data_IF_480411660917
#
_entry.id   IF_480411660917
#
_cell.length_a   1.000
_cell.length_b   1.000
_cell.length_c   1.000
_cell.angle_alpha   90.00
_cell.angle_beta   90.00
_cell.angle_gamma   90.00
#
_symmetry.space_group_name_H-M   'P 1'
#
loop_
_entity.id
_entity.type
_entity.pdbx_description
1 polymer ?
#
# COMPACT_ATOMS: atom_id res chain seq x y z
N UNK A 1 3.90 35.63 11.73
CA UNK A 1 4.80 35.45 13.03
C UNK A 1 6.32 36.42 12.44
N UNK A 2 6.62 36.92 13.25
CA UNK A 2 8.12 37.81 12.99
C UNK A 2 8.95 36.98 12.91
N UNK A 3 9.88 37.64 12.16
CA UNK A 3 11.39 36.67 12.27
C UNK A 3 12.10 36.35 13.61
N UNK A 4 11.47 37.33 14.54
CA UNK A 4 12.20 37.02 15.92
C UNK A 4 11.68 36.05 16.31
N UNK A 5 10.03 35.94 16.17
CA UNK A 5 9.53 34.56 17.23
C UNK A 5 9.55 33.63 15.93
N UNK A 6 10.03 33.13 14.76
CA UNK A 6 10.72 31.84 14.16
C UNK A 6 11.59 31.79 14.83
N UNK A 7 12.82 32.58 15.25
CA UNK A 7 14.11 31.94 15.66
C UNK A 7 14.16 31.39 17.05
N UNK A 8 12.66 32.17 18.04
CA UNK A 8 12.82 31.34 19.03
C UNK A 8 12.10 30.57 19.42
N UNK A 9 11.07 30.13 18.16
CA UNK A 9 10.37 28.95 17.93
C UNK A 9 11.07 27.73 17.60
N UNK A 10 12.23 27.94 16.58
CA UNK A 10 13.18 26.85 16.45
C UNK A 10 13.95 26.72 17.23
N UNK A 11 14.57 27.43 17.81
CA UNK A 11 15.34 27.52 19.05
C UNK A 11 14.67 26.38 20.28
N UNK A 12 13.34 26.65 20.77
CA UNK A 12 12.54 25.51 21.13
C UNK A 12 12.36 24.49 20.82
N UNK A 13 12.16 24.58 19.88
CA UNK A 13 12.32 23.08 18.82
C UNK A 13 13.98 22.57 19.07
N UNK A 14 14.75 22.93 18.82
CA UNK A 14 16.35 22.65 18.98
C UNK A 14 16.14 22.09 20.47
N UNK A 15 16.22 23.17 21.43
CA UNK A 15 16.43 22.57 22.63
C UNK A 15 15.47 21.19 23.32
N UNK A 16 14.05 21.21 22.96
CA UNK A 16 13.50 19.80 23.08
C UNK A 16 13.91 18.50 22.71
N UNK A 17 14.30 18.53 21.15
CA UNK A 17 13.96 17.45 20.03
C UNK A 17 15.22 17.26 19.40
N UNK A 18 16.36 18.26 19.86
CA UNK A 18 17.67 17.91 19.33
C UNK A 18 18.27 18.92 17.92
N UNK A 19 19.38 19.08 17.39
CA UNK A 19 19.81 19.26 16.18
C UNK A 19 19.24 18.91 14.50
N UNK A 20 18.69 17.96 14.65
CA UNK A 20 18.04 17.14 14.13
C UNK A 20 16.32 18.13 13.24
N UNK A 21 15.73 18.26 14.31
CA UNK A 21 14.86 19.33 14.43
C UNK A 21 15.26 20.80 13.34
N UNK A 22 16.64 21.37 13.54
CA UNK A 22 16.31 22.50 12.78
C UNK A 22 16.14 22.74 11.64
N UNK A 23 16.75 21.50 10.50
CA UNK A 23 16.67 20.72 9.60
C UNK A 23 15.55 20.32 9.24
N UNK A 24 14.16 19.60 9.88
CA UNK A 24 13.19 19.87 9.37
C UNK A 24 12.36 20.54 9.93
N UNK A 25 12.61 21.44 10.93
CA UNK A 25 11.63 23.19 10.83
C UNK A 25 11.93 24.08 10.41
N UNK A 26 13.40 24.19 9.46
CA UNK A 26 13.64 25.13 8.56
C UNK A 26 12.62 24.65 7.31
N UNK A 27 12.76 23.26 6.85
CA UNK A 27 12.02 23.18 6.06
C UNK A 27 10.27 23.16 5.77
N UNK A 28 9.76 23.15 7.43
CA UNK A 28 8.72 23.43 7.91
C UNK A 28 8.03 24.97 7.98
N UNK A 29 9.47 25.39 8.68
CA UNK A 29 8.96 27.34 8.90
C UNK A 29 8.87 28.19 7.46
N UNK A 30 9.05 27.64 6.62
CA UNK A 30 8.63 28.15 5.31
C UNK A 30 7.04 28.52 4.89
N UNK A 31 6.57 29.53 5.31
CA UNK A 31 5.13 29.82 5.74
C UNK A 31 4.05 29.26 3.99
N UNK A 32 5.19 29.34 2.95
CA UNK A 32 4.83 28.58 1.91
C UNK A 32 4.56 27.80 1.49
N UNK A 33 4.87 26.19 2.93
CA UNK A 33 4.81 24.85 2.17
C UNK A 33 3.24 24.55 3.04
N UNK A 34 3.40 25.60 3.81
CA UNK A 34 1.46 25.32 4.57
C UNK A 34 0.49 25.68 3.66
N UNK A 35 0.93 27.11 3.31
CA UNK A 35 -0.43 27.96 2.51
C UNK A 35 -0.02 27.79 0.91
N UNK A 36 0.23 27.45 0.32
CA UNK A 36 0.65 26.96 -1.15
C UNK A 36 -0.46 25.73 -1.74
N UNK A 37 -0.50 24.59 -0.27
CA UNK A 37 -1.48 24.30 -0.89
C UNK A 37 -2.89 23.75 0.12
N UNK A 38 -3.02 24.20 0.91
CA UNK A 38 -4.75 23.72 1.60
C UNK A 38 -4.42 22.29 2.11
N UNK A 39 -3.74 21.44 1.91
CA UNK A 39 -3.27 20.00 1.09
C UNK A 39 -2.34 19.23 2.10
N UNK A 40 -2.70 18.30 2.91
CA UNK A 40 -2.26 17.52 4.26
C UNK A 40 -1.29 16.90 3.08
N UNK A 41 -0.55 16.84 2.33
CA UNK A 41 -0.06 15.62 1.40
C UNK A 41 0.93 16.12 0.26
N UNK A 42 2.28 16.69 0.62
CA UNK A 42 3.58 16.80 -0.45
C UNK A 42 4.73 15.98 -0.32
N UNK A 43 5.53 16.14 -0.94
CA UNK A 43 6.47 15.37 -1.92
C UNK A 43 7.73 15.52 -0.13
N UNK A 44 7.35 16.16 0.64
CA UNK A 44 8.00 16.36 2.46
C UNK A 44 7.08 15.61 3.05
N UNK A 45 6.82 14.88 4.29
CA UNK A 45 5.68 14.92 5.39
C UNK A 45 6.46 14.95 6.81
N UNK A 46 5.84 15.86 7.77
CA UNK A 46 6.67 15.65 9.01
C UNK A 46 4.68 15.48 9.96
N UNK A 47 5.07 14.76 10.66
CA UNK A 47 3.99 14.62 11.75
C UNK A 47 4.82 14.41 13.14
N UNK A 48 5.10 15.56 13.91
CA UNK A 48 5.72 15.56 15.10
C UNK A 48 5.12 15.03 16.13
N UNK A 49 3.31 14.82 16.06
CA UNK A 49 2.28 14.23 17.04
C UNK A 49 1.97 13.52 15.72
N UNK A 50 1.75 11.72 16.90
CA UNK A 50 1.07 10.97 16.29
C UNK A 50 -0.34 10.94 15.70
N UNK A 51 -1.16 11.77 16.41
CA UNK A 51 -2.57 11.68 16.36
C UNK A 51 -3.13 10.49 16.73
N UNK A 52 -4.78 10.68 16.69
CA UNK A 52 -5.63 9.63 17.41
C UNK A 52 -6.05 8.36 15.98
N UNK A 53 -5.49 6.87 16.86
CA UNK A 53 -5.33 5.92 15.86
C UNK A 53 -4.06 4.82 16.12
N UNK A 54 -4.39 3.34 15.89
CA UNK A 54 -3.52 2.37 16.48
C UNK A 54 -3.30 2.38 17.94
N UNK A 55 -2.06 1.28 17.97
CA UNK A 55 -1.58 1.16 19.23
C UNK A 55 -0.27 2.03 19.29
N UNK A 56 0.79 2.66 20.19
CA UNK A 56 1.73 3.16 20.46
C UNK A 56 2.68 1.59 20.93
N UNK A 57 1.77 1.12 21.73
CA UNK A 57 2.28 -0.39 22.10
C UNK A 57 3.16 -1.24 20.88
N UNK A 58 2.55 -1.06 19.79
CA UNK A 58 2.86 -1.81 19.09
C UNK A 58 3.84 -1.66 18.22
N UNK A 59 4.88 -2.10 18.11
CA UNK A 59 6.12 -1.87 17.32
C UNK A 59 5.71 -2.43 15.60
N UNK A 60 6.41 -1.10 14.97
CA UNK A 60 6.34 -1.25 13.72
C UNK A 60 5.13 -0.22 12.91
N UNK A 61 4.46 0.08 13.88
CA UNK A 61 3.38 0.79 13.60
C UNK A 61 3.04 2.60 13.04
N UNK A 62 2.17 2.78 12.18
CA UNK A 62 2.56 3.65 11.38
C UNK A 62 1.36 5.17 11.83
N UNK A 63 2.21 6.25 11.91
CA UNK A 63 1.31 7.21 12.12
C UNK A 63 -0.15 7.54 11.35
N UNK A 64 -1.23 7.37 12.09
CA UNK A 64 -2.76 7.56 11.37
C UNK A 64 -2.83 8.99 10.22
N UNK A 65 -2.00 9.60 10.81
CA UNK A 65 -1.75 10.90 9.44
C UNK A 65 -0.87 10.75 8.53
N UNK A 66 -0.36 9.53 8.58
CA UNK A 66 -0.09 9.22 6.80
C UNK A 66 -0.69 8.55 5.84
N UNK A 67 -1.95 7.67 6.42
CA UNK A 67 -2.75 7.05 5.99
C UNK A 67 -3.96 7.74 5.97
N UNK A 68 -4.31 9.14 6.78
CA UNK A 68 -5.56 9.80 6.52
C UNK A 68 -4.85 11.13 5.44
N UNK A 69 -3.64 11.44 5.10
CA UNK A 69 -3.16 12.58 4.17
C UNK A 69 -3.42 11.79 2.53
N UNK A 70 -2.77 10.62 2.69
CA UNK A 70 -2.80 9.77 1.87
C UNK A 70 -4.31 9.28 1.01
N UNK A 71 -5.09 9.05 2.04
CA UNK A 71 -6.71 8.55 1.34
C UNK A 71 -7.73 9.67 1.24
N UNK A 72 -7.00 11.11 1.68
CA UNK A 72 -7.90 12.69 1.14
C UNK A 72 -7.29 12.67 0.19
N UNK A 73 -6.20 12.57 -0.52
CA UNK A 73 -5.52 13.35 -1.78
C UNK A 73 -6.26 12.33 -2.94
N UNK A 74 -6.53 10.84 -2.09
CA UNK A 74 -7.14 9.60 -3.34
C UNK A 74 -8.56 10.48 -3.38
N UNK A 75 -9.23 10.63 -1.96
CA UNK A 75 -10.07 11.01 -2.41
C UNK A 75 -10.67 12.24 -3.34
N UNK A 76 -9.79 13.80 -2.94
CA UNK A 76 -10.20 14.77 -3.61
C UNK A 76 -9.77 14.76 -4.72
N UNK A 77 -8.82 13.53 -5.31
CA UNK A 77 -8.52 13.56 -6.90
C UNK A 77 -9.59 12.74 -7.70
N UNK A 78 -10.41 11.65 -7.20
CA UNK A 78 -11.46 11.59 -7.74
C UNK A 78 -12.60 12.01 -7.39
N UNK A 79 -13.17 12.55 -6.70
CA UNK A 79 -13.93 14.10 -6.58
C UNK A 79 -13.87 14.82 -7.63
N UNK A 80 -12.34 15.86 -7.92
CA UNK A 80 -11.75 17.03 -9.00
C UNK A 80 -11.78 16.02 -10.15
N UNK A 81 -11.82 14.57 -10.29
CA UNK A 81 -12.17 14.25 -11.81
C UNK A 81 -13.47 13.76 -12.18
N UNK A 82 -14.92 13.93 -11.15
CA UNK A 82 -16.13 14.07 -11.67
C UNK A 82 -16.54 12.16 -10.90
N UNK A 83 -15.30 11.64 -10.31
CA UNK A 83 -15.65 9.80 -9.89
C UNK A 83 -16.35 9.96 -9.10
N UNK A 84 -17.27 8.81 -8.61
CA UNK A 84 -18.28 8.16 -7.79
C UNK A 84 -17.10 7.67 -6.84
N UNK A 85 -17.42 7.92 -5.62
CA UNK A 85 -16.74 8.08 -3.84
C UNK A 85 -17.39 7.05 -3.34
N UNK A 86 -18.95 6.97 -3.23
CA UNK A 86 -20.18 6.85 -2.42
C UNK A 86 -19.41 4.65 -1.92
N UNK A 87 -18.51 4.34 -2.76
CA UNK A 87 -18.32 2.63 -2.12
C UNK A 87 -16.36 3.13 -2.02
N UNK A 88 -15.80 4.25 -2.10
CA UNK A 88 -14.33 4.38 -1.81
C UNK A 88 -14.32 3.51 -0.82
N UNK A 89 -12.83 2.76 -1.33
CA UNK A 89 -12.42 1.05 -0.44
C UNK A 89 -11.50 1.56 -0.18
N UNK A 90 -10.75 1.63 1.24
CA UNK A 90 -9.06 1.92 1.47
C UNK A 90 -9.13 0.21 2.27
N UNK A 91 -7.85 -0.67 1.27
CA UNK A 91 -7.57 -1.91 1.79
C UNK A 91 -6.01 -2.08 2.47
N UNK A 92 -6.16 -2.84 3.52
CA UNK A 92 -4.66 -2.79 4.18
C UNK A 92 -4.19 -3.82 4.15
N UNK A 93 -3.22 -5.01 3.36
CA UNK A 93 -2.93 -6.21 3.44
C UNK A 93 -1.57 -6.59 4.93
N UNK A 94 -1.92 -5.72 5.91
CA UNK A 94 -0.83 -5.69 6.60
C UNK A 94 -1.51 -4.82 7.89
N UNK A 95 -2.55 -5.22 7.88
CA UNK A 95 -3.10 -3.93 9.29
C UNK A 95 -2.58 -3.62 10.56
N UNK A 96 -1.73 -4.76 11.27
CA UNK A 96 -1.06 -4.48 12.28
C UNK A 96 -2.17 -4.49 13.42
N UNK A 97 -1.96 -3.23 14.10
CA UNK A 97 -2.72 -2.58 15.22
C UNK A 97 -3.81 -1.74 14.53
N UNK A 98 -4.62 -2.12 13.17
CA UNK A 98 -5.32 -1.83 12.98
C UNK A 98 -5.64 0.04 12.52
N UNK A 99 -4.51 0.73 12.51
CA UNK A 99 -3.97 1.94 12.05
C UNK A 99 -5.34 2.15 11.08
N UNK A 100 -5.67 1.65 9.57
CA UNK A 100 -5.88 1.91 8.34
C UNK A 100 -7.43 2.08 8.73
N UNK A 101 -7.84 0.79 9.59
CA UNK A 101 -9.36 0.78 9.71
C UNK A 101 -9.85 2.05 10.59
N UNK A 102 -8.88 2.52 11.87
CA UNK A 102 -9.66 3.62 12.84
C UNK A 102 -9.87 5.14 11.32
N UNK A 103 -8.92 4.62 10.84
CA UNK A 103 -8.51 6.01 9.83
C UNK A 103 -9.83 5.97 8.84
N UNK A 104 -10.28 4.75 8.34
CA UNK A 104 -11.33 5.06 7.43
C UNK A 104 -12.76 4.74 7.91
N UNK A 105 -13.04 4.54 9.46
CA UNK A 105 -14.13 5.32 9.96
C UNK A 105 -14.37 6.39 10.05
N UNK A 106 -13.34 7.14 10.68
CA UNK A 106 -12.86 8.56 10.69
C UNK A 106 -13.37 9.11 9.50
N UNK A 107 -12.85 8.67 8.88
CA UNK A 107 -13.51 9.49 7.29
C UNK A 107 -14.48 9.07 6.56
N UNK A 108 -15.58 7.86 7.29
CA UNK A 108 -16.36 7.53 7.01
C UNK A 108 -16.63 7.06 5.23
N UNK A 109 -15.43 6.63 5.60
CA UNK A 109 -15.45 5.01 4.20
C UNK A 109 -15.10 3.70 4.55
N UNK A 110 -15.49 2.93 3.62
CA UNK A 110 -14.95 1.36 3.56
C UNK A 110 -13.69 0.86 3.98
N UNK A 111 -13.57 0.04 4.82
CA UNK A 111 -12.13 -0.70 4.97
C UNK A 111 -12.19 -2.19 4.84
N UNK A 112 -11.03 -2.08 4.13
CA UNK A 112 -10.83 -3.94 3.96
C UNK A 112 -9.48 -4.18 4.86
N UNK A 113 -9.48 -4.87 5.91
CA UNK A 113 -7.79 -5.34 6.63
C UNK A 113 -7.50 -6.67 6.87
N UNK A 114 -6.14 -7.19 6.27
CA UNK A 114 -5.85 -8.47 5.86
C UNK A 114 -4.34 -8.79 7.31
N UNK A 115 -4.09 -9.33 8.12
CA UNK A 115 -3.39 -9.96 8.68
C UNK A 115 -2.80 -11.34 8.98
N UNK A 116 -1.57 -11.46 8.73
CA UNK A 116 -0.82 -12.85 8.56
C UNK A 116 -1.32 -13.67 10.85
N UNK A 117 -1.19 -12.30 10.86
CA UNK A 117 -1.32 -12.54 12.88
C UNK A 117 -2.72 -13.19 12.54
N UNK A 118 -3.23 -14.68 13.45
CA UNK A 118 -4.63 -15.03 13.64
C UNK A 118 -5.47 -13.78 14.47
N UNK A 119 -4.70 -13.36 15.16
CA UNK A 119 -6.11 -12.30 15.92
C UNK A 119 -5.39 -10.86 15.75
N UNK A 120 -5.76 -10.32 14.80
CA UNK A 120 -5.58 -8.98 14.08
C UNK A 120 -6.47 -8.11 15.37
N UNK A 121 -5.47 -6.64 15.33
CA UNK A 121 -6.51 -5.47 16.31
C UNK A 121 -7.88 -5.48 15.48
N UNK A 122 -8.08 -5.38 13.94
CA UNK A 122 -9.17 -5.38 13.02
C UNK A 122 -9.53 -6.08 12.00
N UNK A 123 -9.75 -6.78 11.10
CA UNK A 123 -9.89 -7.44 9.83
C UNK A 123 -9.68 -9.06 10.08
N UNK A 124 -9.47 -9.35 8.86
CA UNK A 124 -9.08 -10.74 8.59
C UNK A 124 -8.06 -11.09 9.08
N UNK A 125 -7.92 -11.96 10.43
CA UNK A 125 -6.68 -12.57 10.17
C UNK A 125 -6.07 -14.25 9.65
N UNK A 126 -4.99 -14.62 9.64
CA UNK A 126 -4.35 -15.65 8.84
C UNK A 126 -4.84 -15.68 7.84
N UNK A 127 -4.34 -14.41 6.85
CA UNK A 127 -4.55 -14.09 5.77
C UNK A 127 -3.03 -13.82 5.63
N UNK A 128 -2.41 -14.76 4.72
CA UNK A 128 -1.05 -15.04 4.07
C UNK A 128 -1.09 -14.26 3.26
N UNK A 129 0.13 -12.98 2.95
CA UNK A 129 0.12 -12.66 1.59
C UNK A 129 1.02 -13.06 0.34
N UNK A 130 1.59 -13.92 1.14
CA UNK A 130 2.52 -14.79 0.00
C UNK A 130 1.24 -15.90 -0.74
N UNK A 131 0.64 -16.68 0.07
CA UNK A 131 0.25 -17.32 -0.17
C UNK A 131 -1.50 -17.39 -0.61
N UNK A 132 -2.29 -16.82 -0.08
CA UNK A 132 -4.03 -16.76 0.17
C UNK A 132 -4.05 -15.84 -1.32
N UNK A 133 -5.64 -16.01 -1.73
CA UNK A 133 -5.94 -14.81 -2.61
C UNK A 133 -6.59 -13.67 -1.86
N UNK A 134 -6.43 -12.34 -3.01
CA UNK A 134 -6.98 -11.58 -2.38
C UNK A 134 -8.07 -11.25 -3.41
N UNK A 135 -9.72 -11.41 -2.88
CA UNK A 135 -10.89 -11.28 -3.72
C UNK A 135 -10.81 -9.97 -3.66
N UNK A 136 -11.42 -8.91 -2.77
CA UNK A 136 -11.18 -7.83 -2.24
C UNK A 136 -10.59 -6.85 -3.27
N UNK A 137 -10.88 -5.64 -3.76
CA UNK A 137 -10.51 -4.45 -4.17
C UNK A 137 -10.65 -2.96 -3.81
N UNK A 138 -9.59 -2.44 -3.96
CA UNK A 138 -9.26 -1.08 -3.51
C UNK A 138 -9.31 0.22 -4.28
N UNK A 139 -9.88 1.53 -3.78
CA UNK A 139 -9.37 2.53 -4.41
C UNK A 139 -8.07 3.06 -4.33
N UNK A 140 -7.13 2.80 -2.92
CA UNK A 140 -6.81 3.06 -2.09
C UNK A 140 -6.37 1.97 -1.62
N UNK A 141 -4.73 1.41 -1.97
CA UNK A 141 -4.38 0.50 -1.08
C UNK A 141 -3.00 0.96 -0.22
N UNK A 142 -3.19 0.78 1.09
CA UNK A 142 -2.05 1.10 1.82
C UNK A 142 -1.25 0.21 2.66
N UNK A 143 0.09 -0.17 1.85
CA UNK A 143 0.96 -1.20 2.28
C UNK A 143 2.12 -0.87 3.23
N UNK A 144 1.85 -0.95 4.06
CA UNK A 144 3.33 -1.10 5.23
C UNK A 144 3.56 -2.29 5.70
N UNK A 145 4.34 -2.78 4.86
CA UNK A 145 5.32 -4.45 4.73
C UNK A 145 6.06 -4.28 6.59
N UNK A 146 6.50 -5.36 6.74
CA UNK A 146 7.86 -5.43 7.54
C UNK A 146 9.26 -4.80 6.91
N UNK A 147 10.35 -3.95 7.47
CA UNK A 147 11.29 -4.25 7.67
C UNK A 147 12.46 -4.26 7.58
N UNK A 148 12.35 -5.76 6.28
CA UNK A 148 12.83 -7.05 6.58
C UNK A 148 13.21 -7.15 7.94
N UNK A 149 14.28 -7.58 8.95
CA UNK A 149 14.26 -8.25 10.01
C UNK A 149 14.28 -7.27 11.22
N UNK A 150 14.47 -5.83 11.37
CA UNK A 150 14.63 -5.20 12.11
C UNK A 150 13.43 -5.43 13.01
N UNK A 151 12.44 -5.46 12.89
CA UNK A 151 11.02 -6.26 14.00
C UNK A 151 10.75 -7.48 13.32
N UNK A 152 10.91 -8.79 14.64
CA UNK A 152 10.46 -10.18 14.11
C UNK A 152 9.02 -9.90 14.76
N UNK A 153 7.95 -9.93 13.74
CA UNK A 153 6.47 -9.80 14.14
C UNK A 153 6.07 -11.59 14.59
N UNK A 154 5.66 -12.52 13.89
CA UNK A 154 5.68 -13.81 14.39
C UNK A 154 6.50 -15.07 15.52
N UNK A 155 6.25 -15.41 16.51
CA UNK A 155 7.13 -16.01 17.19
C UNK A 155 7.38 -14.60 18.41
N UNK A 156 7.46 -13.61 18.16
CA UNK A 156 7.81 -12.20 19.06
C UNK A 156 6.53 -11.01 19.49
N UNK A 157 5.81 -11.27 18.21
CA UNK A 157 4.67 -10.02 18.69
C UNK A 157 3.52 -10.39 18.49
N UNK A 158 3.09 -11.88 18.34
CA UNK A 158 2.58 -12.86 17.88
C UNK A 158 2.68 -14.32 17.69
N UNK A 159 2.04 -15.50 18.23
CA UNK A 159 1.68 -16.28 18.12
C UNK A 159 3.31 -17.25 18.03
N UNK A 160 3.40 -18.52 17.13
CA UNK A 160 5.06 -18.78 16.82
C UNK A 160 5.53 -18.18 15.66
N UNK A 161 6.67 -18.80 15.31
CA UNK A 161 7.20 -18.30 14.11
C UNK A 161 6.38 -18.60 12.79
N UNK A 162 6.55 -18.32 12.38
CA UNK A 162 5.39 -18.05 11.10
C UNK A 162 6.69 -18.11 9.53
N UNK A 163 6.46 -19.39 8.87
CA UNK A 163 7.45 -19.34 7.65
C UNK A 163 7.10 -18.39 6.31
N UNK A 164 6.16 -18.15 6.00
CA UNK A 164 5.63 -16.87 5.26
C UNK A 164 5.54 -15.38 6.10
N UNK A 165 6.55 -15.54 7.14
CA UNK A 165 6.42 -13.76 8.10
C UNK A 165 7.27 -13.09 7.37
N UNK A 166 7.58 -12.25 6.47
CA UNK A 166 8.19 -10.92 5.93
C UNK A 166 9.05 -10.68 6.61
N UNK A 167 9.24 -10.57 7.67
CA UNK A 167 10.28 -10.27 8.89
C UNK A 167 11.30 -11.46 9.09
N UNK A 168 10.96 -12.28 8.71
CA UNK A 168 11.80 -13.74 9.09
C UNK A 168 12.26 -14.62 7.99
N UNK A 169 12.53 -13.87 6.66
CA UNK A 169 12.99 -14.15 5.35
C UNK A 169 14.53 -14.17 6.04
N UNK A 170 15.35 -15.34 5.65
CA UNK A 170 16.33 -15.58 5.79
C UNK A 170 17.76 -14.30 4.89
N UNK A 171 17.43 -13.87 4.23
CA UNK A 171 18.19 -13.08 3.57
C UNK A 171 17.38 -11.64 3.05
N UNK A 172 18.03 -10.43 3.16
CA UNK A 172 17.58 -9.20 1.88
C UNK A 172 17.09 -9.35 0.93
N UNK A 173 17.95 -10.30 -0.40
CA UNK A 173 17.30 -11.09 -1.27
C UNK A 173 16.22 -11.35 -0.98
N UNK A 174 15.90 -12.19 -0.87
CA UNK A 174 14.68 -13.47 -0.77
C UNK A 174 13.63 -12.25 0.25
N UNK A 175 13.68 -11.09 1.03
CA UNK A 175 12.34 -10.43 1.52
C UNK A 175 12.39 -9.97 0.61
N UNK A 176 13.19 -8.94 -0.32
CA UNK A 176 12.73 -8.21 -1.84
C UNK A 176 12.11 -8.86 -2.71
N UNK A 177 12.32 -10.03 -2.90
CA UNK A 177 11.95 -11.13 -3.88
C UNK A 177 9.76 -11.55 -3.49
N UNK A 178 10.48 -11.66 -2.19
CA UNK A 178 8.76 -11.75 -1.42
C UNK A 178 7.90 -10.75 -1.11
N UNK A 179 8.30 -9.19 -1.21
CA UNK A 179 7.94 -7.99 -1.01
C UNK A 179 7.37 -7.82 -2.35
N UNK A 180 8.52 -7.79 -3.45
CA UNK A 180 7.49 -7.36 -5.04
C UNK A 180 6.70 -8.31 -5.56
N UNK A 181 6.83 -9.68 -4.80
CA UNK A 181 5.48 -10.74 -5.57
C UNK A 181 3.86 -10.20 -4.58
N UNK A 182 4.29 -9.62 -3.57
CA UNK A 182 2.89 -9.00 -2.81
C UNK A 182 2.76 -7.50 -3.33
N UNK A 183 3.61 -6.81 -3.66
CA UNK A 183 3.32 -5.79 -4.36
C UNK A 183 2.38 -5.78 -5.94
N UNK A 184 3.12 -6.61 -6.75
CA UNK A 184 2.36 -7.20 -7.79
C UNK A 184 0.69 -7.78 -7.22
N UNK A 185 0.70 -8.26 -6.45
CA UNK A 185 -0.38 -9.11 -6.14
C UNK A 185 -1.51 -7.74 -5.67
N UNK A 186 -0.92 -6.76 -4.76
CA UNK A 186 -1.93 -5.71 -4.56
C UNK A 186 -2.53 -4.56 -5.71
N UNK A 187 -1.48 -4.67 -6.21
CA UNK A 187 -1.49 -3.78 -7.26
C UNK A 187 -2.37 -4.01 -8.49
N UNK A 188 -2.59 -5.86 -8.45
CA UNK A 188 -3.68 -6.23 -9.18
C UNK A 188 -5.05 -6.11 -8.74
N UNK A 189 -4.92 -5.87 -6.92
CA UNK A 189 -6.63 -5.46 -6.07
C UNK A 189 -6.71 -4.24 -6.07
N UNK A 190 -6.19 -3.06 -6.91
CA UNK A 190 -6.74 -2.01 -7.26
C UNK A 190 -7.69 -1.93 -8.57
N UNK A 191 -8.63 -1.25 -7.79
CA UNK A 191 -9.42 -0.69 -8.57
C UNK A 191 -9.30 0.73 -9.79
N UNK A 192 -9.92 0.75 -11.00
CA UNK A 192 -9.58 1.50 -12.26
C UNK A 192 -9.00 2.60 -11.70
N UNK A 193 -7.89 3.13 -11.77
CA UNK A 193 -7.49 4.75 -11.66
C UNK A 193 -7.11 4.52 -9.87
N UNK A 194 -7.37 3.50 -9.05
CA UNK A 194 -6.59 3.58 -7.98
C UNK A 194 -5.29 3.59 -7.48
N UNK A 195 -4.84 3.69 -6.42
CA UNK A 195 -3.38 3.69 -5.97
C UNK A 195 -2.59 3.09 -4.64
N UNK A 196 -1.78 2.48 -5.15
CA UNK A 196 -0.70 1.58 -4.60
C UNK A 196 0.01 2.76 -3.17
N UNK A 197 -0.23 2.83 -2.18
CA UNK A 197 0.52 3.47 -1.35
C UNK A 197 1.64 2.73 -0.61
N UNK A 198 2.66 2.82 -0.97
CA UNK A 198 3.78 2.02 -0.36
C UNK A 198 4.57 2.62 0.81
N UNK A 199 4.83 2.57 1.92
CA UNK A 199 5.59 2.78 2.91
C UNK A 199 6.60 2.12 4.03
N UNK A 200 7.45 2.44 3.27
CA UNK A 200 9.03 1.57 3.30
C UNK A 200 10.45 2.29 3.89
N UNK A 201 11.12 1.98 4.54
CA UNK A 201 12.19 3.02 5.35
C UNK A 201 13.36 2.09 4.87
N UNK A 202 14.47 3.15 4.61
CA UNK A 202 15.88 2.07 4.61
C UNK A 202 16.45 1.57 5.90
N UNK A 203 17.02 0.51 5.86
CA UNK A 203 17.79 -0.41 7.11
C UNK A 203 19.29 0.05 7.48
N UNK A 204 19.68 -0.50 8.39
CA UNK A 204 20.69 -0.80 8.70
C UNK A 204 20.73 -1.75 9.59
N UNK A 205 21.61 -3.14 8.82
CA UNK A 205 21.83 -4.52 9.39
C UNK A 205 23.09 -5.00 9.13
N UNK A 206 23.98 -5.52 10.06
CA UNK A 206 25.24 -6.18 10.09
C UNK A 206 26.50 -5.36 9.60
N UNK A 207 26.38 -3.71 9.63
CA UNK A 207 27.18 -2.84 9.27
C UNK A 207 26.72 -2.34 7.81
N UNK A 208 26.06 -3.20 7.63
CA UNK A 208 25.38 -3.01 5.17
C UNK A 208 23.87 -1.61 5.90
N UNK A 209 23.99 -0.69 4.87
CA UNK A 209 23.08 -0.27 4.58
C UNK A 209 21.89 -0.76 3.33
N UNK A 210 21.26 -0.92 2.83
CA UNK A 210 19.67 -1.54 2.03
C UNK A 210 18.56 -0.03 2.43
N UNK A 211 18.28 0.33 1.05
CA UNK A 211 17.72 1.08 0.68
C UNK A 211 16.07 0.36 0.21
N UNK A 212 15.50 0.50 0.82
CA UNK A 212 14.27 -0.59 0.40
C UNK A 212 13.08 0.29 -0.48
N UNK A 213 13.19 1.47 -0.30
CA UNK A 213 12.84 2.02 -1.63
C UNK A 213 13.35 2.01 -2.70
N UNK A 214 14.45 1.81 -3.22
CA UNK A 214 15.54 1.75 -4.54
C UNK A 214 15.69 0.13 -4.68
N UNK A 215 15.34 -0.38 -3.92
CA UNK A 215 15.51 -2.15 -4.41
C UNK A 215 14.50 -2.71 -4.53
N UNK A 216 12.68 -2.19 -4.13
CA UNK A 216 11.26 -2.55 -4.72
C UNK A 216 11.32 -2.62 -5.86
N UNK A 217 10.40 -3.01 -6.68
CA UNK A 217 9.76 -2.61 -7.78
C UNK A 217 9.00 -1.29 -8.12
N UNK A 218 9.13 -0.67 -9.27
CA UNK A 218 8.16 0.42 -8.95
C UNK A 218 7.06 -0.45 -10.54
N UNK A 219 5.92 -0.09 -10.16
CA UNK A 219 4.91 -1.14 -10.73
C UNK A 219 3.73 0.39 -11.50
N UNK A 220 3.44 0.00 -12.51
CA UNK A 220 2.04 1.43 -13.16
C UNK A 220 2.32 2.39 -13.02
N UNK A 221 2.05 3.88 -13.16
CA UNK A 221 2.09 5.18 -13.14
C UNK A 221 2.62 5.58 -12.11
N UNK A 222 4.21 6.06 -11.53
CA UNK A 222 5.20 6.11 -10.45
C UNK A 222 4.39 7.76 -10.30
N UNK A 223 3.26 8.15 -9.60
CA UNK A 223 3.01 9.16 -9.68
C UNK A 223 3.37 9.99 -8.30
N UNK A 224 4.38 9.42 -7.25
CA UNK A 224 4.94 10.33 -6.35
C UNK A 224 5.72 9.36 -4.93
N UNK A 225 7.23 10.04 -4.91
CA UNK A 225 7.73 9.99 -4.06
C UNK A 225 7.67 10.76 -2.47
N UNK A 226 7.29 10.28 -1.44
CA UNK A 226 6.99 11.36 -0.82
C UNK A 226 8.31 11.27 0.59
N UNK A 227 9.08 11.88 1.04
CA UNK A 227 10.22 11.80 1.87
C UNK A 227 9.22 11.82 3.57
N UNK A 228 8.91 10.82 4.48
CA UNK A 228 8.26 11.23 5.81
C UNK A 228 8.84 11.32 6.29
N UNK A 229 9.59 12.46 7.57
CA UNK A 229 10.30 12.62 8.86
C UNK A 229 9.80 11.17 9.65
N UNK A 230 10.74 10.97 10.46
CA UNK A 230 10.59 9.94 11.52
C UNK A 230 10.58 10.67 12.54
N UNK A 231 9.75 10.70 14.26
CA UNK A 231 9.99 11.42 15.13
C UNK A 231 10.19 10.39 16.04
N UNK A 232 11.30 10.58 17.08
CA UNK A 232 11.15 9.72 18.45
C UNK A 232 11.63 8.25 17.62
N UNK A 233 12.40 7.62 16.82
CA UNK A 233 13.01 7.05 16.36
C UNK A 233 14.01 6.40 17.67
N UNK A 234 14.39 5.00 17.19
CA UNK A 234 15.68 4.74 18.23
C UNK A 234 16.78 5.32 17.01
N UNK A 235 17.30 5.77 16.56
CA UNK A 235 18.16 6.14 15.97
C UNK A 235 18.57 7.55 16.50
N UNK A 236 17.68 8.21 17.28
CA UNK A 236 17.72 9.57 17.70
C UNK A 236 18.19 9.57 18.96
N UNK A 237 17.82 8.72 20.04
CA UNK A 237 18.17 7.90 21.53
C UNK A 237 19.86 7.52 21.72
N UNK A 238 20.02 6.38 20.47
CA UNK A 238 21.65 5.78 20.64
C UNK A 238 22.70 7.24 20.07
N UNK A 239 23.65 6.94 21.29
CA UNK A 239 24.62 7.31 21.33
C UNK A 239 25.73 6.18 20.48
N UNK A 240 26.32 6.46 19.31
CA UNK A 240 27.20 5.83 17.89
C UNK A 240 28.82 6.29 18.55
N UNK A 241 29.36 5.60 18.64
CA UNK A 241 31.12 5.34 19.59
C UNK A 241 31.73 6.05 17.95
N UNK A 242 31.34 6.07 16.61
CA UNK A 242 32.30 6.72 15.45
C UNK A 242 31.12 7.35 14.67
N UNK A 243 31.78 8.18 13.49
CA UNK A 243 30.71 8.71 12.72
C UNK A 243 29.62 7.62 11.89
N UNK A 244 28.51 7.99 12.32
CA UNK A 244 27.36 7.63 11.76
C UNK A 244 26.27 8.30 11.12
N UNK A 245 25.43 8.05 9.99
CA UNK A 245 24.41 8.88 9.59
C UNK A 245 22.98 8.35 10.15
N UNK A 246 22.59 8.53 11.06
CA UNK A 246 21.24 8.14 11.43
C UNK A 246 19.79 8.07 10.44
N UNK A 247 19.06 6.56 10.24
CA UNK A 247 17.90 6.74 9.78
C UNK A 247 17.48 7.44 9.90
N UNK A 248 16.59 8.47 9.75
CA UNK A 248 15.66 9.11 10.38
C UNK A 248 14.11 10.08 9.63
N UNK A 249 14.69 8.66 7.82
CA UNK A 249 13.15 8.98 7.59
C UNK A 249 12.93 7.59 7.02
N UNK A 250 11.18 7.79 6.49
CA UNK A 250 10.71 6.72 5.88
C UNK A 250 10.25 7.19 4.50
N UNK A 251 9.73 6.05 3.43
CA UNK A 251 9.32 6.88 2.04
C UNK A 251 7.98 6.23 2.20
N UNK A 252 6.88 7.45 1.39
CA UNK A 252 5.50 6.81 0.67
C UNK A 252 5.49 6.84 -0.67
N UNK A 253 5.75 5.53 -1.61
CA UNK A 253 6.06 5.62 -2.38
C UNK A 253 4.41 5.56 -3.02
N UNK A 254 3.86 6.40 -4.34
CA UNK A 254 2.68 6.54 -4.44
C UNK A 254 2.36 5.59 -6.50
N UNK A 255 1.98 4.96 -6.56
CA UNK A 255 1.74 4.21 -8.06
C UNK A 255 0.18 4.08 -8.22
N UNK A 256 -0.01 4.55 -9.44
CA UNK A 256 -0.87 4.78 -9.70
C UNK A 256 -1.69 3.44 -10.72
N UNK A 257 -2.70 3.34 -10.42
CA UNK A 257 -2.97 1.70 -11.49
C UNK A 257 -3.53 2.34 -13.01
N UNK A 258 -2.80 2.11 -13.75
CA UNK A 258 -2.84 1.97 -15.05
C UNK A 258 -4.03 1.82 -16.02
N UNK A 259 -4.71 1.54 -17.05
CA UNK A 259 -5.58 1.29 -17.87
C UNK A 259 -4.89 -0.29 -18.87
N UNK A 260 -3.93 0.30 -19.21
CA UNK A 260 -3.26 -0.66 -19.93
C UNK A 260 -2.47 -2.03 -19.37
N UNK A 261 -2.99 -2.66 -19.60
CA UNK A 261 -1.87 -4.40 -19.19
C UNK A 261 -0.97 -4.56 -18.92
N UNK A 262 0.14 -3.76 -18.78
CA UNK A 262 1.72 -3.56 -18.79
C UNK A 262 1.88 -4.55 -17.84
N UNK A 263 2.58 -5.68 -17.64
CA UNK A 263 3.07 -6.78 -16.41
C UNK A 263 4.28 -6.09 -16.91
N UNK A 264 4.83 -5.11 -16.21
CA UNK A 264 6.66 -4.35 -16.00
C UNK A 264 7.64 -6.23 -15.68
N UNK A 265 7.75 -6.63 -17.18
CA UNK A 265 9.15 -7.78 -16.62
C UNK A 265 10.23 -6.80 -16.49
N UNK A 266 10.65 -6.64 -15.50
CA UNK A 266 12.41 -5.90 -15.17
C UNK A 266 13.12 -7.11 -15.42
N UNK A 267 13.58 -7.10 -17.12
CA UNK A 267 14.90 -8.12 -17.01
C UNK A 267 15.87 -8.61 -16.62
N UNK A 268 16.07 -7.21 -15.18
CA UNK A 268 16.90 -7.66 -14.07
C UNK A 268 16.81 -8.63 -13.27
N UNK A 269 15.84 -9.02 -12.97
CA UNK A 269 15.07 -10.18 -12.17
C UNK A 269 14.60 -11.41 -13.08
N UNK A 270 14.23 -11.62 -14.07
CA UNK A 270 14.18 -12.40 -14.50
C UNK A 270 15.47 -13.84 -15.43
N UNK A 271 16.89 -13.27 -14.24
CA UNK A 271 17.71 -14.22 -14.54
C UNK A 271 17.86 -15.38 -13.42
N UNK A 272 16.75 -14.64 -12.36
CA UNK A 272 17.12 -15.55 -10.72
C UNK A 272 15.96 -15.94 -10.40
N UNK A 273 14.76 -15.69 -11.02
CA UNK A 273 13.47 -16.44 -11.25
C UNK A 273 12.75 -16.67 -12.27
N UNK A 274 12.92 -17.72 -12.09
CA UNK A 274 12.17 -19.21 -13.11
C UNK A 274 10.92 -18.94 -12.52
N UNK A 275 10.00 -17.90 -12.35
CA UNK A 275 8.87 -17.59 -12.25
C UNK A 275 8.17 -18.48 -12.93
N UNK A 276 7.93 -19.60 -12.85
CA UNK A 276 7.15 -21.00 -13.19
C UNK A 276 5.73 -20.04 -13.56
N UNK A 277 5.64 -20.41 -15.17
CA UNK A 277 4.23 -20.18 -15.30
C UNK A 277 3.10 -20.78 -14.94
N UNK A 278 3.43 -20.93 -13.10
CA UNK A 278 2.40 -21.55 -12.40
C UNK A 278 1.77 -20.35 -11.61
N UNK A 279 2.93 -19.43 -11.42
CA UNK A 279 3.14 -18.20 -10.19
C UNK A 279 2.75 -16.79 -11.14
N UNK A 280 2.34 -16.57 -12.73
CA UNK A 280 1.98 -15.88 -12.97
C UNK A 280 -0.09 -15.32 -12.73
N UNK A 281 -0.37 -16.08 -11.47
CA UNK A 281 -1.40 -16.78 -10.88
C UNK A 281 -1.50 -15.48 -9.74
N UNK A 282 -1.49 -14.30 -9.80
CA UNK A 282 -1.81 -13.64 -8.65
C UNK A 282 -3.12 -12.87 -8.71
N UNK A 283 -3.47 -12.99 -10.10
CA UNK A 283 -4.36 -12.44 -10.67
C UNK A 283 -5.98 -13.91 -10.65
N UNK A 284 -6.71 -13.35 -9.61
CA UNK A 284 -8.35 -14.44 -9.17
C UNK A 284 -8.63 -14.17 -10.40
N UNK A 285 -9.58 -15.14 -10.07
CA UNK A 285 -11.02 -14.79 -11.60
C UNK A 285 -11.83 -13.62 -11.23
N UNK A 286 -11.98 -13.60 -9.77
CA UNK A 286 -12.97 -11.98 -9.76
C UNK A 286 -12.28 -11.00 -9.88
N UNK A 287 -10.78 -10.82 -10.42
CA UNK A 287 -9.48 -9.24 -10.77
C UNK A 287 -9.84 -9.57 -11.80
N UNK A 288 -9.84 -11.13 -12.93
CA UNK A 288 -9.43 -11.05 -14.40
C UNK A 288 -10.80 -10.53 -14.92
N UNK A 289 -12.34 -11.20 -14.13
CA UNK A 289 -13.24 -10.69 -14.99
C UNK A 289 -13.33 -9.08 -14.61
N UNK A 290 -13.03 -8.53 -13.36
CA UNK A 290 -13.41 -6.84 -13.35
C UNK A 290 -12.88 -6.18 -13.91
N UNK A 291 -11.44 -6.10 -14.34
CA UNK A 291 -10.52 -5.91 -14.82
C UNK A 291 -11.52 -5.77 -16.90
N UNK A 292 -11.71 -6.96 -17.21
CA UNK A 292 -12.23 -6.96 -18.45
C UNK A 292 -13.44 -6.27 -18.39
N UNK A 293 -14.29 -6.14 -17.86
CA UNK A 293 -15.66 -5.51 -17.70
C UNK A 293 -15.29 -3.88 -17.35
N UNK A 294 -13.57 -3.69 -16.64
CA UNK A 294 -13.56 -2.27 -16.50
C UNK A 294 -13.27 -1.46 -17.78
N UNK A 295 -12.29 -2.90 -18.46
CA UNK A 295 -11.25 -2.37 -20.32
C UNK A 295 -12.76 -1.84 -21.07
N UNK A 296 -13.94 -2.12 -20.88
CA UNK A 296 -15.48 -2.27 -22.06
C UNK A 296 -16.36 -1.18 -21.33
N UNK A 297 -16.08 -0.28 -20.27
CA UNK A 297 -16.88 0.93 -20.22
C UNK A 297 -17.05 0.10 -18.49
N UNK A 298 -17.29 -1.05 -18.05
CA UNK A 298 -17.46 -1.31 -17.17
C UNK A 298 -19.04 -2.92 -17.34
N UNK A 299 -19.51 -2.50 -18.56
CA UNK A 299 -20.58 -3.79 -19.01
C UNK A 299 -20.37 -4.37 -20.18
N UNK A 300 -20.64 -5.90 -20.08
CA UNK A 300 -20.50 -6.32 -21.25
C UNK A 300 -21.58 -7.81 -21.13
N UNK A 301 -21.89 -8.26 -22.38
CA UNK A 301 -22.49 -9.50 -22.51
C UNK A 301 -21.37 -10.50 -21.96
N UNK A 302 -22.15 -11.64 -21.52
CA UNK A 302 -21.50 -12.90 -20.95
C UNK A 302 -20.70 -13.46 -22.07
N UNK A 303 -20.88 -13.26 -23.27
CA UNK A 303 -20.36 -14.40 -24.57
C UNK A 303 -19.33 -12.93 -24.84
N UNK A 304 -19.13 -11.59 -24.90
CA UNK A 304 -18.27 -10.79 -24.60
C UNK A 304 -17.14 -11.01 -24.23
N UNK A 305 -17.27 -11.10 -22.53
CA UNK A 305 -16.39 -11.62 -21.34
C UNK A 305 -15.59 -12.90 -21.74
N UNK A 306 -16.22 -14.45 -22.58
CA UNK A 306 -15.40 -15.46 -22.88
C UNK A 306 -14.29 -14.75 -23.90
N UNK A 307 -14.99 -14.15 -25.58
CA UNK A 307 -14.14 -13.73 -26.25
C UNK A 307 -12.92 -13.18 -26.18
N UNK A 308 -13.43 -12.13 -25.49
CA UNK A 308 -12.10 -11.40 -24.43
C UNK A 308 -10.98 -11.75 -23.65
N UNK A 309 -11.98 -12.85 -22.92
CA UNK A 309 -10.34 -14.38 -22.11
C UNK A 309 -9.89 -15.02 -22.41
N UNK A 310 -10.79 -15.51 -23.89
CA UNK A 310 -10.33 -16.85 -24.44
C UNK A 310 -8.61 -16.53 -24.49
N UNK A 311 -8.36 -16.11 -25.08
CA UNK A 311 -7.21 -15.93 -25.03
C UNK A 311 -5.72 -15.85 -23.98
N UNK A 312 -6.24 -15.37 -22.81
CA UNK A 312 -6.23 -15.12 -22.03
C UNK A 312 -4.91 -16.47 -20.70
N UNK A 313 -3.42 -16.32 -20.54
CA UNK A 313 -3.30 -17.84 -19.80
C UNK A 313 -4.03 -18.66 -18.96
N UNK A 314 -4.70 -17.98 -18.04
CA UNK A 314 -5.68 -18.48 -16.87
C UNK A 314 -7.15 -19.21 -17.74
N UNK A 315 -7.24 -18.71 -18.26
CA UNK A 315 -8.46 -19.71 -19.58
C UNK A 315 -7.87 -20.39 -20.11
N UNK A 316 -6.97 -20.51 -21.11
CA UNK A 316 -5.77 -21.13 -22.01
C UNK A 316 -5.81 -22.85 -20.70
N UNK A 317 -5.50 -22.31 -19.55
CA UNK A 317 -5.44 -23.43 -18.50
C UNK A 317 -6.10 -24.12 -18.04
N UNK A 318 -7.78 -23.55 -18.33
CA UNK A 318 -8.56 -24.57 -17.36
C UNK A 318 -9.86 -24.52 -18.70
N UNK A 319 -9.97 -25.67 -19.03
CA UNK A 319 -11.44 -26.44 -19.79
C UNK A 319 -12.74 -25.58 -19.73
N UNK A 320 -12.64 -25.59 -18.11
CA UNK A 320 -13.94 -24.79 -17.60
C UNK A 320 -14.29 -23.37 -17.41
N UNK A 321 -13.28 -22.47 -18.13
CA UNK A 321 -13.04 -20.96 -18.00
C UNK A 321 -14.16 -20.01 -17.98
N UNK A 322 -15.59 -20.80 -18.76
CA UNK A 322 -16.53 -20.09 -18.96
C UNK A 322 -17.73 -20.30 -17.82
N UNK A 323 -17.18 -21.57 -17.18
CA UNK A 323 -18.00 -21.83 -16.39
C UNK A 323 -17.49 -20.98 -14.64
N UNK A 324 -16.28 -21.00 -14.87
CA UNK A 324 -15.76 -20.37 -14.08
C UNK A 324 -15.98 -18.83 -13.78
N UNK A 325 -16.15 -18.16 -14.91
CA UNK A 325 -16.46 -16.55 -15.20
C UNK A 325 -17.84 -16.35 -14.36
N UNK A 326 -18.67 -17.62 -15.09
CA UNK A 326 -20.49 -17.29 -14.36
C UNK A 326 -20.15 -17.12 -12.72
N UNK A 327 -19.67 -18.21 -12.36
CA UNK A 327 -19.54 -18.83 -10.94
C UNK A 327 -18.85 -17.46 -10.30
N UNK A 328 -17.86 -16.86 -10.74
CA UNK A 328 -17.03 -15.57 -10.18
C UNK A 328 -17.97 -14.46 -9.94
N UNK A 329 -18.37 -13.81 -10.98
CA UNK A 329 -19.93 -12.99 -10.90
C UNK A 329 -20.96 -13.47 -9.73
N UNK A 330 -21.25 -14.96 -10.02
CA UNK A 330 -22.23 -15.00 -8.39
C UNK A 330 -21.89 -15.33 -7.38
N UNK A 331 -20.63 -15.56 -7.48
CA UNK A 331 -20.13 -15.51 -5.91
C UNK A 331 -19.21 -14.61 -5.05
N UNK A 332 -19.59 -13.16 -5.78
CA UNK A 332 -19.62 -11.34 -5.91
C UNK A 332 -20.50 -10.89 -6.34
N UNK A 333 -21.83 -10.70 -6.04
CA UNK A 333 -22.79 -10.35 -6.23
C UNK A 333 -23.04 -8.79 -5.71
N UNK A 334 -22.36 -9.00 -4.78
CA UNK A 334 -21.84 -7.60 -4.13
C UNK A 334 -21.08 -6.59 -5.24
N UNK A 335 -20.65 -7.04 -6.21
CA UNK A 335 -19.78 -6.17 -6.99
C UNK A 335 -20.00 -5.74 -8.58
N UNK A 336 -21.11 -6.99 -8.62
CA UNK A 336 -21.68 -7.33 -10.21
C UNK A 336 -23.15 -6.88 -10.21
N UNK A 337 -23.42 -6.61 -11.15
CA UNK A 337 -25.21 -6.15 -11.14
C UNK A 337 -25.55 -7.47 -12.52
N UNK A 338 -26.46 -8.01 -12.74
CA UNK A 338 -26.32 -9.17 -14.33
C UNK A 338 -28.09 -8.18 -14.04
N UNK A 339 -28.25 -8.09 -15.67
CA UNK A 339 -29.35 -7.38 -16.32
C UNK A 339 -30.07 -8.14 -17.02
N UNK A 340 -31.43 -8.41 -17.30
CA UNK A 340 -32.45 -9.37 -17.92
C UNK A 340 -31.64 -10.22 -19.20
N UNK A 341 -30.63 -9.61 -20.16
CA UNK A 341 -30.58 -10.48 -21.43
C UNK A 341 -29.09 -10.48 -21.22
N UNK A 342 -28.87 -11.01 -20.14
CA UNK A 342 -27.39 -11.63 -20.24
C UNK A 342 -26.28 -10.63 -19.97
N UNK A 343 -26.63 -9.75 -20.07
CA UNK A 343 -25.42 -8.32 -19.53
C UNK A 343 -25.08 -8.24 -18.01
N UNK A 344 -23.70 -7.82 -17.78
CA UNK A 344 -22.98 -7.88 -16.32
C UNK A 344 -22.42 -6.60 -16.26
N UNK A 345 -22.85 -5.87 -15.12
CA UNK A 345 -22.19 -4.33 -14.93
C UNK A 345 -21.33 -4.26 -13.79
N UNK A 346 -20.67 -3.27 -13.64
CA UNK A 346 -20.34 -3.22 -12.14
C UNK A 346 -20.81 -2.34 -11.33
N UNK A 347 -20.91 -2.99 -10.35
CA UNK A 347 -21.88 -1.63 -9.49
C UNK A 347 -21.05 -0.31 -9.26
N UNK A 348 -19.62 0.18 -9.51
CA UNK A 348 -19.29 1.36 -9.86
C UNK A 348 -19.20 1.53 -10.65
N UNK A 349 -19.33 2.82 -11.08
CA UNK A 349 -19.48 3.55 -12.82
C UNK A 349 -17.55 3.37 -12.67
N UNK A 350 -17.58 2.70 -14.03
CA UNK A 350 -16.25 2.88 -15.05
C UNK A 350 -16.37 4.03 -15.98
N UNK A 351 -15.45 5.24 -15.47
CA UNK A 351 -15.27 6.32 -16.24
C UNK A 351 -14.71 6.34 -17.42
#
# INVERSE_FOLDING_TARGET
>A
MTPVERMRAVAALEREFGPQWMSIAQMLGTENLRTRVGKELTSFIAFPDRGDGGSNAWRGNCSPKVVESVAKYVLDTKKYYGKDISDFTLLDPMSGSGTSGKVAKQLGIRSVLYDLNPNPASGKGNWNALRDEIDDSGDLIFFHPPYHDIIKYSGNMWGSPHPDDLSRCNSYDEFIEKLNFVIKKLYMALRKDGRLAVLVGDIRSQGKFYSMQNDMMKIGKYESFIVKAQFNCVSDSKRYAKPFIPVVTEYLLLFQKEDVFVIPFSKTLSSKFDVRKKDDVTLTWHHLVRMTLESVGGTAKLTDLYSLLEDHPKAKNNEHFRERIRATIYEHKDQYISSANGEYSLRYKVA
#
